data_IF_153637229160
#
_entry.id   IF_153637229160
#
_cell.length_a   1.000
_cell.length_b   1.000
_cell.length_c   1.000
_cell.angle_alpha   90.00
_cell.angle_beta   90.00
_cell.angle_gamma   90.00
#
_symmetry.space_group_name_H-M   'P 1'
#
loop_
_entity.id
_entity.type
_entity.pdbx_description
1 polymer ?
#
# COMPACT_ATOMS: atom_id res chain seq x y z
N UNK A 1 -8.49 5.14 25.41
CA UNK A 1 -8.77 5.27 24.48
C UNK A 1 -7.04 5.04 24.30
N UNK A 2 -6.57 3.77 23.20
CA UNK A 2 -5.31 2.98 23.10
C UNK A 2 -4.25 3.50 22.25
N UNK A 3 -3.51 3.95 21.97
CA UNK A 3 -2.67 4.32 20.78
C UNK A 3 -2.10 2.66 20.81
N UNK A 4 -1.99 2.39 18.78
CA UNK A 4 -1.69 1.13 18.31
C UNK A 4 -0.53 1.73 17.53
N UNK A 5 0.44 1.23 17.03
CA UNK A 5 1.37 0.81 16.16
C UNK A 5 0.71 1.39 14.55
N UNK A 6 -0.24 1.20 14.70
CA UNK A 6 -0.77 1.46 13.08
C UNK A 6 -0.87 2.77 13.27
N UNK A 7 -1.77 3.94 14.54
CA UNK A 7 -1.58 4.89 14.51
C UNK A 7 -0.58 5.79 14.50
N UNK A 8 0.85 5.38 14.84
CA UNK A 8 2.05 6.18 15.03
C UNK A 8 2.67 5.90 13.14
N UNK A 9 2.30 4.51 12.34
CA UNK A 9 3.32 4.45 11.30
C UNK A 9 2.18 4.90 10.27
N UNK A 10 0.87 4.99 10.46
CA UNK A 10 -0.38 5.46 9.41
C UNK A 10 0.07 6.88 9.62
N UNK A 11 0.63 7.90 10.41
CA UNK A 11 0.34 9.23 10.95
C UNK A 11 1.22 9.54 10.17
N UNK A 12 3.03 8.92 9.87
CA UNK A 12 3.38 9.60 9.41
C UNK A 12 2.95 10.05 7.54
N UNK A 13 2.30 9.04 7.00
CA UNK A 13 1.26 9.14 5.77
C UNK A 13 0.38 10.20 5.64
N UNK A 14 -0.73 10.52 7.11
CA UNK A 14 -1.42 11.15 6.99
C UNK A 14 -1.02 12.27 7.15
N UNK A 15 -0.37 12.81 7.61
CA UNK A 15 0.35 14.03 7.88
C UNK A 15 1.11 15.02 6.55
N UNK A 16 1.25 14.18 5.86
CA UNK A 16 2.15 14.11 4.65
C UNK A 16 1.05 14.74 3.59
N UNK A 17 -0.38 14.01 3.79
CA UNK A 17 -1.53 14.17 2.73
C UNK A 17 -1.77 15.40 3.50
N UNK A 18 -2.38 15.53 4.91
CA UNK A 18 -3.07 16.60 5.62
C UNK A 18 -1.42 18.05 5.04
N UNK A 19 -0.65 17.72 4.60
CA UNK A 19 0.32 18.93 4.60
C UNK A 19 0.33 19.26 3.11
N UNK A 20 -0.43 18.94 2.44
CA UNK A 20 -0.21 19.29 0.41
C UNK A 20 -1.49 20.29 0.20
N UNK A 21 -0.80 20.88 -0.35
CA UNK A 21 -1.79 21.97 -0.97
C UNK A 21 -3.25 21.92 -1.37
N UNK A 22 -3.43 20.65 -1.98
CA UNK A 22 -4.61 20.32 -2.66
C UNK A 22 -6.19 19.37 -1.61
N UNK A 23 -5.23 19.64 0.39
CA UNK A 23 -5.87 18.63 1.01
C UNK A 23 -6.66 19.34 1.60
N UNK A 24 -7.91 19.17 1.74
CA UNK A 24 -9.48 19.70 2.10
C UNK A 24 -9.74 19.06 3.80
N UNK A 25 -9.73 17.70 3.24
CA UNK A 25 -10.55 16.45 4.53
C UNK A 25 -10.15 15.20 4.74
N UNK A 26 -9.86 14.59 5.52
CA UNK A 26 -10.01 13.46 6.03
C UNK A 26 -10.72 12.39 6.60
N UNK A 27 -11.19 11.41 6.38
CA UNK A 27 -12.43 11.05 6.96
C UNK A 27 -11.96 9.32 7.27
N UNK A 28 -12.15 8.53 8.38
CA UNK A 28 -12.03 7.42 8.33
C UNK A 28 -13.00 6.04 7.18
N UNK A 29 -12.83 5.48 6.63
CA UNK A 29 -13.44 4.81 5.75
C UNK A 29 -13.98 3.88 6.61
N UNK A 30 -15.39 3.88 6.28
CA UNK A 30 -17.14 3.47 7.00
C UNK A 30 -16.77 1.99 6.22
N UNK A 31 -16.60 0.77 7.20
CA UNK A 31 -17.26 -0.16 7.23
C UNK A 31 -18.70 -0.42 7.50
N UNK A 32 -19.38 -2.01 7.11
CA UNK A 32 -20.86 -2.07 7.76
C UNK A 32 -21.05 -2.20 9.49
N UNK A 33 -19.08 -2.03 9.87
CA UNK A 33 -19.57 -2.69 11.08
C UNK A 33 -17.56 -1.85 11.81
N UNK A 34 -18.30 -0.82 11.31
CA UNK A 34 -17.14 0.61 12.31
C UNK A 34 -16.16 1.03 11.06
N UNK A 35 -15.36 1.68 11.47
CA UNK A 35 -14.39 2.48 11.02
C UNK A 35 -12.97 1.59 10.57
N UNK A 36 -12.49 1.45 9.33
CA UNK A 36 -11.35 1.21 8.95
C UNK A 36 -10.14 1.40 10.04
N UNK A 37 -9.68 0.79 10.12
CA UNK A 37 -8.43 1.23 10.74
C UNK A 37 -6.97 1.62 9.86
N UNK A 38 -7.18 0.98 8.44
CA UNK A 38 -5.99 1.16 8.00
C UNK A 38 -6.70 2.02 6.43
N UNK A 39 -8.05 2.54 6.58
CA UNK A 39 -8.15 3.12 5.25
C UNK A 39 -9.02 4.17 6.01
N UNK A 40 -8.75 5.43 4.88
CA UNK A 40 -9.36 6.88 4.75
C UNK A 40 -9.76 7.02 3.28
N UNK A 41 -10.60 7.86 3.72
CA UNK A 41 -10.88 8.79 2.36
C UNK A 41 -10.57 10.23 2.39
N UNK A 42 -9.89 11.11 1.28
CA UNK A 42 -9.59 12.03 1.70
C UNK A 42 -9.80 12.61 0.30
N UNK A 43 -10.68 14.11 0.74
CA UNK A 43 -11.18 15.21 -0.26
C UNK A 43 -12.71 14.09 -1.04
N UNK A 44 -12.93 13.74 0.22
CA UNK A 44 -14.56 13.08 0.00
C UNK A 44 -14.12 11.76 -1.33
N UNK A 45 -13.54 11.55 -1.88
CA UNK A 45 -13.68 10.95 -3.27
C UNK A 45 -11.83 10.36 -3.88
N UNK A 46 -11.01 10.49 -2.64
CA UNK A 46 -10.18 9.60 -2.42
C UNK A 46 -9.57 8.38 -1.66
N UNK A 47 -9.56 7.72 -2.15
CA UNK A 47 -9.78 5.88 -1.11
C UNK A 47 -8.28 5.83 -1.02
N UNK A 48 -7.81 5.94 0.42
CA UNK A 48 -6.16 5.64 0.49
C UNK A 48 -5.94 4.51 1.78
N UNK A 49 -5.70 3.37 1.57
CA UNK A 49 -5.20 2.29 2.67
C UNK A 49 -3.99 2.35 2.92
N UNK A 50 -3.40 2.67 4.33
CA UNK A 50 -2.70 2.54 4.42
C UNK A 50 -1.96 1.10 5.08
N UNK A 51 -0.56 0.74 4.47
CA UNK A 51 -0.16 -0.38 5.50
C UNK A 51 1.87 0.11 5.61
N UNK A 52 2.15 -0.59 7.09
CA UNK A 52 3.28 -0.18 6.98
C UNK A 52 4.04 -1.69 6.94
N UNK A 53 5.55 -1.62 7.08
CA UNK A 53 6.59 -2.56 7.73
C UNK A 53 7.73 -1.74 8.40
N UNK A 54 7.91 -2.22 9.83
CA UNK A 54 9.02 -1.63 10.42
C UNK A 54 10.48 -1.71 10.24
N UNK A 55 10.73 -2.43 9.53
CA UNK A 55 12.04 -2.94 9.13
C UNK A 55 12.41 -3.78 7.75
N UNK A 56 12.57 -3.52 6.50
CA UNK A 56 13.25 -4.49 5.56
C UNK A 56 13.84 -6.06 6.20
N UNK A 57 13.61 -6.98 5.03
CA UNK A 57 14.23 -8.39 5.41
C UNK A 57 15.51 -7.96 5.43
N UNK A 58 16.40 -8.81 6.44
CA UNK A 58 17.95 -8.41 6.13
C UNK A 58 18.76 -8.91 4.98
N UNK A 59 18.38 -10.12 4.30
CA UNK A 59 19.23 -10.77 3.45
C UNK A 59 19.11 -9.86 2.01
N UNK A 60 17.56 -9.23 1.63
CA UNK A 60 17.49 -8.34 -0.08
C UNK A 60 16.67 -7.11 0.25
N UNK A 61 16.92 -6.51 1.30
CA UNK A 61 16.45 -4.89 1.79
C UNK A 61 14.83 -4.88 1.35
N UNK A 62 14.21 -5.94 1.06
CA UNK A 62 12.76 -5.72 0.67
C UNK A 62 11.41 -5.86 2.22
N UNK A 63 10.46 -4.84 2.10
CA UNK A 63 9.63 -4.27 2.54
C UNK A 63 8.44 -5.02 2.14
N UNK A 64 7.79 -6.35 2.97
CA UNK A 64 6.57 -7.03 2.90
C UNK A 64 5.74 -6.80 3.45
N UNK A 65 4.63 -6.64 2.44
CA UNK A 65 2.91 -5.87 2.51
C UNK A 65 2.54 -7.02 2.46
N UNK A 66 2.10 -7.67 3.58
CA UNK A 66 1.04 -9.00 3.29
C UNK A 66 -0.78 -8.33 3.33
N UNK A 67 -1.27 -8.62 2.20
CA UNK A 67 -2.67 -8.35 1.61
C UNK A 67 -3.47 -9.91 2.06
N UNK A 68 -4.16 -9.69 3.11
CA UNK A 68 -5.18 -10.88 3.07
C UNK A 68 -6.41 -10.74 2.27
N UNK A 69 -7.25 -11.35 1.96
CA UNK A 69 -8.43 -11.73 1.13
C UNK A 69 -9.39 -10.51 1.78
N UNK A 70 -9.24 -10.08 3.63
CA UNK A 70 -10.19 -9.41 3.98
C UNK A 70 -9.97 -8.11 3.66
N UNK A 71 -8.95 -7.52 3.53
CA UNK A 71 -7.58 -6.21 2.98
C UNK A 71 -8.25 -5.91 1.58
N UNK A 72 -8.38 -7.06 1.24
CA UNK A 72 -8.30 -6.88 -0.90
C UNK A 72 -9.95 -6.57 -0.82
N UNK A 73 -10.81 -6.76 0.16
CA UNK A 73 -12.68 -6.54 0.05
C UNK A 73 -12.46 -5.32 0.50
N UNK A 74 -11.63 -4.95 1.52
CA UNK A 74 -11.99 -3.56 1.67
C UNK A 74 -11.67 -2.89 0.67
N UNK A 75 -10.36 -3.00 0.09
CA UNK A 75 -10.24 -1.87 -0.74
C UNK A 75 -11.11 -2.00 -1.99
N UNK A 76 -11.60 -3.25 -2.20
CA UNK A 76 -13.09 -3.04 -3.47
C UNK A 76 -14.16 -2.49 -3.19
N UNK A 77 -14.36 -2.32 -1.91
CA UNK A 77 -15.18 -1.77 -1.04
C UNK A 77 -15.19 -0.28 -1.18
N UNK A 78 -13.57 0.56 -1.00
CA UNK A 78 -13.27 1.53 -1.11
C UNK A 78 -13.48 2.10 -2.59
N UNK A 79 -12.73 1.32 -3.63
CA UNK A 79 -13.02 1.91 -4.91
C UNK A 79 -14.66 1.68 -5.31
N UNK A 80 -15.39 1.12 -4.93
CA UNK A 80 -16.74 1.59 -5.22
C UNK A 80 -17.39 2.53 -4.90
N UNK A 81 -16.71 3.40 -3.90
CA UNK A 81 -17.31 4.59 -3.22
C UNK A 81 -16.25 5.90 -3.83
N UNK A 82 -15.05 5.88 -3.77
CA UNK A 82 -14.44 6.47 -3.99
C UNK A 82 -13.92 6.38 -5.48
N UNK A 83 -13.44 7.85 -6.19
CA UNK A 83 -12.78 7.74 -7.82
C UNK A 83 -11.60 6.96 -8.26
N UNK A 84 -10.92 7.58 -6.92
CA UNK A 84 -9.50 6.73 -6.97
C UNK A 84 -9.08 5.93 -5.88
N UNK A 85 -8.22 5.10 -5.55
CA UNK A 85 -7.81 3.99 -5.09
C UNK A 85 -6.46 3.91 -4.98
N UNK A 86 -5.98 4.20 -3.83
CA UNK A 86 -4.14 4.10 -3.78
C UNK A 86 -4.51 3.08 -2.51
N UNK A 87 -2.97 2.51 -2.29
CA UNK A 87 -2.27 1.61 -1.16
C UNK A 87 -0.92 2.36 -0.78
N UNK A 88 -0.90 2.84 0.26
CA UNK A 88 0.73 4.06 0.76
C UNK A 88 1.11 2.71 1.78
N UNK A 89 2.10 2.55 1.53
CA UNK A 89 2.83 1.21 2.13
C UNK A 89 4.17 2.35 2.50
N UNK A 90 4.04 1.82 4.04
CA UNK A 90 4.75 3.15 4.49
C UNK A 90 6.35 2.24 5.53
N UNK A 91 7.34 2.55 4.39
CA UNK A 91 8.77 1.45 4.80
C UNK A 91 9.49 3.09 6.16
N UNK A 92 8.86 2.17 7.38
CA UNK A 92 9.45 2.69 8.50
C UNK A 92 10.93 2.78 8.61
N UNK A 93 11.79 2.31 8.50
CA UNK A 93 13.06 2.22 8.94
C UNK A 93 13.67 3.01 7.90
N UNK A 94 13.28 3.32 6.62
CA UNK A 94 14.00 3.92 5.56
C UNK A 94 12.95 5.39 5.37
N UNK A 95 12.11 5.44 6.19
CA UNK A 95 11.54 7.31 6.14
C UNK A 95 10.73 7.82 5.25
N UNK A 96 10.36 6.40 4.06
CA UNK A 96 9.79 6.90 2.90
C UNK A 96 8.79 5.85 2.76
N UNK A 97 7.73 6.25 2.04
CA UNK A 97 6.45 5.60 1.63
C UNK A 97 6.09 5.74 0.31
N UNK A 98 5.95 4.28 -0.37
CA UNK A 98 5.25 3.48 -1.70
C UNK A 98 4.25 3.73 -1.49
N UNK A 99 3.98 4.88 -2.47
CA UNK A 99 1.97 4.46 -3.75
C UNK A 99 1.74 4.05 -4.81
N UNK A 100 0.92 2.87 -4.35
CA UNK A 100 0.83 1.93 -5.30
C UNK A 100 -0.43 2.64 -5.45
N UNK A 101 -1.10 2.70 -6.97
CA UNK A 101 -2.33 2.67 -7.11
C UNK A 101 -3.37 1.44 -7.44
N UNK A 102 -4.89 1.05 -6.82
CA UNK A 102 -5.49 0.49 -6.93
C UNK A 102 -5.14 -1.05 -7.71
N UNK A 103 -4.89 -0.17 -8.93
CA UNK A 103 -4.81 -0.96 -10.64
C UNK A 103 -3.49 -1.74 -10.48
N UNK A 104 -2.24 -0.90 -9.95
CA UNK A 104 -1.20 -1.16 -9.87
C UNK A 104 -0.84 -2.78 -8.66
N UNK A 105 -1.91 -2.53 -7.84
CA UNK A 105 -1.83 -3.59 -6.29
C UNK A 105 -2.44 -4.67 -7.23
N UNK A 106 -3.70 -5.01 -8.03
CA UNK A 106 -4.13 -5.79 -8.60
C UNK A 106 -3.95 -6.46 -9.21
N UNK A 107 -2.34 -5.50 -10.44
CA UNK A 107 -1.69 -6.37 -11.42
C UNK A 107 -0.72 -6.95 -10.60
N UNK A 108 -0.12 -7.05 -9.37
CA UNK A 108 0.48 -7.62 -8.61
C UNK A 108 0.03 -8.88 -8.23
N UNK A 109 -1.13 -8.75 -7.94
CA UNK A 109 -2.11 -10.20 -7.24
C UNK A 109 -2.40 -10.70 -8.45
N UNK A 110 -2.72 -10.18 -9.55
CA UNK A 110 -3.26 -11.35 -10.66
C UNK A 110 -1.99 -12.28 -11.22
N UNK A 111 -0.78 -11.49 -11.20
CA UNK A 111 0.50 -11.50 -11.75
C UNK A 111 0.89 -13.04 -10.64
N UNK A 112 0.71 -13.14 -9.24
CA UNK A 112 0.73 -13.95 -8.35
C UNK A 112 -0.34 -15.06 -8.55
N UNK A 113 -1.23 -14.79 -8.47
CA UNK A 113 -2.28 -16.03 -8.81
C UNK A 113 -2.28 -16.87 -10.38
N UNK A 114 -1.67 -16.11 -11.26
CA UNK A 114 -1.24 -16.49 -12.63
C UNK A 114 0.08 -17.59 -12.62
N UNK A 115 1.10 -17.16 -11.69
CA UNK A 115 2.44 -17.72 -11.20
C UNK A 115 1.98 -19.50 -10.75
N UNK A 116 0.81 -19.33 -9.60
CA UNK A 116 0.40 -20.17 -8.64
C UNK A 116 -0.90 -20.90 -9.48
N UNK A 117 -1.44 -20.99 -9.85
CA UNK A 117 -2.32 -21.40 -10.79
C UNK A 117 -4.01 -21.44 -9.87
N UNK A 118 -4.01 -21.06 -8.35
CA UNK A 118 -4.86 -20.64 -7.64
C UNK A 118 -4.53 -19.59 -6.86
N UNK A 119 -6.16 -19.19 -6.19
CA UNK A 119 -6.10 -18.36 -5.53
C UNK A 119 -5.09 -18.20 -3.87
N UNK A 120 -4.89 -17.87 -3.47
CA UNK A 120 -4.47 -17.34 -1.93
C UNK A 120 -5.25 -16.79 -1.23
N UNK A 121 -5.07 -16.82 0.08
CA UNK A 121 -5.50 -16.15 1.26
C UNK A 121 -5.25 -14.88 1.57
N UNK A 122 -3.50 -14.77 1.02
CA UNK A 122 -2.75 -13.23 1.08
C UNK A 122 -1.94 -13.60 0.27
N UNK A 123 -1.70 -12.74 -0.19
CA UNK A 123 -0.86 -12.12 -1.00
C UNK A 123 0.16 -10.90 -0.72
N UNK A 124 1.72 -11.24 -0.22
CA UNK A 124 2.33 -10.51 0.01
C UNK A 124 3.11 -9.29 -1.02
N UNK A 125 3.53 -8.42 -1.10
CA UNK A 125 3.87 -7.41 -2.53
C UNK A 125 5.11 -6.54 -1.14
N UNK A 126 6.37 -6.82 -1.86
CA UNK A 126 7.37 -6.81 -1.87
C UNK A 126 8.31 -5.14 -2.11
N UNK A 127 8.08 -4.27 -1.37
CA UNK A 127 8.50 -2.99 -2.09
C UNK A 127 10.17 -2.89 -1.69
N UNK A 128 11.50 -2.40 -2.85
CA UNK A 128 12.55 -2.52 -2.70
C UNK A 128 12.69 -1.04 -2.59
N UNK A 129 13.58 -0.36 -1.93
CA UNK A 129 14.08 1.06 -1.96
C UNK A 129 15.69 1.08 -1.75
N UNK A 130 16.39 0.73 -3.02
CA UNK A 130 17.61 1.02 -3.47
C UNK A 130 18.55 2.63 -3.57
N UNK A 131 19.43 2.77 -2.46
CA UNK A 131 19.60 3.79 -2.49
C UNK A 131 20.13 5.00 -3.97
N UNK A 132 19.42 6.01 -3.86
CA UNK A 132 18.93 7.20 -4.26
C UNK A 132 18.30 6.59 -6.12
N UNK A 133 17.48 5.38 -5.66
CA UNK A 133 16.67 5.19 -7.19
C UNK A 133 15.22 4.74 -6.28
N UNK A 134 13.98 5.11 -7.47
CA UNK A 134 13.32 4.72 -7.31
C UNK A 134 12.26 3.16 -6.49
N UNK A 135 11.19 3.34 -5.95
CA UNK A 135 10.80 2.20 -5.54
C UNK A 135 10.71 1.17 -6.42
N UNK A 136 11.31 -0.31 -6.42
CA UNK A 136 10.76 -1.79 -7.11
C UNK A 136 9.84 -1.83 -6.39
N UNK A 137 8.33 -2.48 -6.72
CA UNK A 137 7.48 -2.96 -6.10
C UNK A 137 7.27 -4.39 -6.73
N UNK A 138 6.94 -5.47 -6.65
CA UNK A 138 6.88 -6.74 -7.01
C UNK A 138 6.35 -7.99 -6.13
N UNK A 139 6.28 -8.92 -6.65
CA UNK A 139 5.43 -10.32 -5.79
C UNK A 139 6.31 -11.42 -5.98
N UNK A 140 7.20 -11.90 -5.23
CA UNK A 140 7.55 -13.17 -5.93
C UNK A 140 6.67 -14.55 -6.36
N UNK A 141 7.52 -15.67 -6.96
CA UNK A 141 6.78 -16.61 -7.68
C UNK A 141 6.00 -17.41 -6.77
N UNK A 142 5.12 -18.70 -7.10
CA UNK A 142 4.64 -19.51 -5.96
C UNK A 142 6.05 -20.59 -5.85
N UNK A 143 5.81 -21.51 -4.33
CA UNK A 143 7.41 -21.55 -4.11
C UNK A 143 8.36 -21.40 -4.33
N UNK A 144 8.96 -20.32 -4.61
CA UNK A 144 9.76 -19.65 -5.29
C UNK A 144 10.14 -18.30 -3.94
N UNK A 145 11.24 -18.16 -2.97
CA UNK A 145 11.44 -17.08 -2.23
C UNK A 145 12.66 -16.91 -3.09
N UNK A 146 12.90 -15.03 -3.23
CA UNK A 146 14.46 -14.86 -3.98
C UNK A 146 14.49 -14.43 -5.59
N UNK A 147 13.00 -13.92 -5.97
CA UNK A 147 12.95 -14.00 -7.85
C UNK A 147 11.80 -13.04 -7.29
N UNK A 148 11.98 -12.16 -8.90
CA UNK A 148 10.83 -11.47 -9.42
C UNK A 148 9.89 -11.49 -10.05
N UNK A 149 8.75 -11.83 -9.83
CA UNK A 149 8.16 -12.53 -10.58
C UNK A 149 7.77 -11.30 -12.13
N UNK A 150 8.38 -11.38 -12.87
CA UNK A 150 8.07 -10.44 -14.19
C UNK A 150 8.82 -9.34 -13.71
N UNK A 151 8.34 -8.48 -14.79
CA UNK A 151 8.61 -6.86 -14.36
C UNK A 151 8.26 -5.84 -13.11
N UNK A 152 9.11 -5.27 -12.12
CA UNK A 152 8.77 -4.98 -11.01
C UNK A 152 7.76 -3.40 -11.53
N UNK A 153 6.99 -3.08 -10.69
CA UNK A 153 6.81 -1.55 -11.03
C UNK A 153 7.60 -0.91 -10.01
N UNK A 154 8.06 0.33 -10.74
CA UNK A 154 8.68 1.27 -10.73
C UNK A 154 7.81 2.46 -9.97
N UNK A 155 8.38 2.92 -8.74
CA UNK A 155 7.47 3.92 -8.20
C UNK A 155 8.52 4.93 -7.74
N UNK A 156 8.10 6.50 -8.04
CA UNK A 156 8.89 7.67 -7.61
C UNK A 156 9.41 7.73 -6.23
N UNK A 157 10.24 7.74 -5.75
CA UNK A 157 10.47 8.36 -4.21
C UNK A 157 9.64 9.36 -3.51
N UNK A 158 9.66 10.33 -4.96
CA UNK A 158 8.97 11.46 -4.20
C UNK A 158 7.12 11.50 -4.73
N UNK A 159 6.68 10.97 -5.36
CA UNK A 159 5.61 10.21 -5.92
C UNK A 159 4.40 10.22 -4.98
N UNK A 160 4.77 10.69 -3.54
CA UNK A 160 4.08 10.92 -2.31
C UNK A 160 4.24 11.98 -1.82
N UNK A 161 3.24 12.51 -1.44
CA UNK A 161 1.69 12.59 -1.85
C UNK A 161 1.26 13.15 -2.77
N UNK A 162 1.71 13.74 -3.99
CA UNK A 162 1.68 14.38 -4.92
C UNK A 162 0.75 12.97 -5.72
N UNK A 163 1.04 12.11 -5.96
CA UNK A 163 0.36 11.07 -7.06
C UNK A 163 -1.31 11.14 -6.28
N UNK A 164 -1.54 11.03 -5.09
CA UNK A 164 -3.08 10.64 -4.79
C UNK A 164 -3.64 11.70 -5.17
N UNK A 165 -3.48 13.01 -5.41
CA UNK A 165 -3.85 14.21 -5.69
C UNK A 165 -3.96 14.52 -7.52
N UNK A 166 -3.83 13.59 -8.23
CA UNK A 166 -3.36 13.42 -9.36
C UNK A 166 -4.76 13.20 -10.41
#
# INVERSE_FOLDING_TARGET
>A
MKIHDDHLYHGAALTQIAEHKQFTAINAFKLKVGASRSAFVINDEIGVYLKYATKPMPAYKEYPFTFRSEHLEELASISKKCKSVFAALVCVKDRQICCLSYEELLQLVEKRKRSRGSNEDQYTVLATLPENKSFRVYVSPAGAKKSILGSPIIISRRAFPDRIFE
#
